data_IF_214165783678
#
_entry.id   IF_214165783678
#
_cell.length_a   1.000
_cell.length_b   1.000
_cell.length_c   1.000
_cell.angle_alpha   90.00
_cell.angle_beta   90.00
_cell.angle_gamma   90.00
#
_symmetry.space_group_name_H-M   'P 1'
#
loop_
_entity.id
_entity.type
_entity.pdbx_description
1 polymer ?
#
# COMPACT_ATOMS: atom_id res chain seq x y z
N UNK A 1 7.91 17.49 -4.83
CA UNK A 1 6.86 16.24 -5.22
C UNK A 1 6.55 16.64 -6.66
N UNK A 2 6.03 15.64 -7.25
CA UNK A 2 5.36 16.24 -8.74
C UNK A 2 3.67 16.56 -8.77
N UNK A 3 3.52 17.24 -9.43
CA UNK A 3 1.92 17.61 -9.21
C UNK A 3 0.76 16.67 -9.21
N UNK A 4 0.77 15.42 -9.82
CA UNK A 4 -0.02 14.08 -9.96
C UNK A 4 -0.29 13.34 -8.51
N UNK A 5 1.81 13.23 -7.48
CA UNK A 5 1.23 13.19 -6.73
C UNK A 5 0.59 13.75 -5.23
N UNK A 6 0.19 15.31 -5.71
CA UNK A 6 -0.30 16.07 -4.99
C UNK A 6 -1.55 15.70 -4.97
N UNK A 7 -2.29 15.24 -6.12
CA UNK A 7 -3.63 14.70 -6.73
C UNK A 7 -3.93 13.71 -6.18
N UNK A 8 -2.97 12.62 -6.25
CA UNK A 8 -3.15 11.83 -5.36
C UNK A 8 -3.24 11.50 -3.66
N UNK A 9 -2.44 12.64 -3.05
CA UNK A 9 -2.82 12.96 -1.68
C UNK A 9 -4.34 13.35 -1.45
N UNK A 10 -4.51 14.50 -2.19
CA UNK A 10 -6.09 14.58 -2.40
C UNK A 10 -7.11 14.32 -2.53
N UNK A 11 -6.88 13.05 -3.54
CA UNK A 11 -8.06 12.06 -3.48
C UNK A 11 -8.28 11.03 -2.35
N UNK A 12 -6.95 10.70 -1.64
CA UNK A 12 -6.89 9.91 -0.73
C UNK A 12 -6.94 10.56 0.77
N UNK A 13 -7.77 11.56 1.05
CA UNK A 13 -8.21 12.48 1.89
C UNK A 13 -8.87 11.61 3.29
N UNK A 14 -8.13 11.43 4.27
CA UNK A 14 -8.93 10.54 5.42
C UNK A 14 -8.17 8.80 5.12
N UNK A 15 -7.62 8.48 4.35
CA UNK A 15 -7.21 7.05 3.60
C UNK A 15 -6.09 7.03 4.70
N UNK A 16 -5.47 6.03 4.53
CA UNK A 16 -4.63 5.40 5.29
C UNK A 16 -3.52 5.57 3.83
N UNK A 17 -2.32 5.57 4.04
CA UNK A 17 -1.05 5.88 3.42
C UNK A 17 0.04 5.26 3.68
N UNK A 18 0.96 4.25 3.11
CA UNK A 18 2.23 3.89 3.40
C UNK A 18 3.07 4.92 2.78
N UNK A 19 4.33 4.85 3.01
CA UNK A 19 5.48 5.46 2.47
C UNK A 19 6.40 4.64 2.20
N UNK A 20 6.95 4.59 0.92
CA UNK A 20 8.08 3.46 0.39
C UNK A 20 9.36 4.15 1.17
N UNK A 21 10.01 3.44 2.19
CA UNK A 21 11.35 3.64 1.79
C UNK A 21 11.42 4.18 3.74
N UNK A 22 12.81 4.33 4.22
CA UNK A 22 12.72 5.26 5.89
C UNK A 22 12.47 6.99 5.32
N UNK A 23 12.29 7.21 5.99
CA UNK A 23 12.18 8.42 6.40
C UNK A 23 12.65 9.63 7.23
N UNK A 24 13.65 10.46 6.98
CA UNK A 24 14.26 11.38 7.69
C UNK A 24 13.81 12.65 8.29
N UNK A 25 13.20 12.64 9.41
CA UNK A 25 12.89 13.77 9.34
C UNK A 25 12.93 14.51 10.97
N UNK A 26 12.82 15.88 11.41
CA UNK A 26 13.44 16.58 12.35
C UNK A 26 12.09 16.78 13.50
N UNK A 27 12.37 17.52 14.70
CA UNK A 27 11.21 18.19 15.48
C UNK A 27 11.59 19.31 15.40
N UNK A 28 12.18 19.51 14.81
CA UNK A 28 12.70 21.53 14.62
C UNK A 28 12.19 22.18 13.11
N UNK A 29 10.53 22.72 13.31
CA UNK A 29 9.69 23.12 12.60
C UNK A 29 11.06 23.98 11.31
N UNK A 30 11.63 24.93 11.89
CA UNK A 30 12.41 25.82 11.18
C UNK A 30 13.90 25.10 10.87
N UNK A 31 14.00 23.95 11.31
CA UNK A 31 15.01 23.26 10.25
C UNK A 31 14.36 22.66 8.95
N UNK A 32 13.19 21.62 9.07
CA UNK A 32 12.55 21.32 7.96
C UNK A 32 12.07 22.90 6.81
N UNK A 33 11.70 23.43 7.58
CA UNK A 33 11.66 24.74 6.70
C UNK A 33 12.54 24.89 5.93
N UNK A 34 13.31 25.45 6.24
CA UNK A 34 14.80 26.23 5.66
C UNK A 34 14.85 24.65 4.29
N UNK A 35 14.94 23.75 4.67
CA UNK A 35 14.95 22.30 4.25
C UNK A 35 14.38 22.51 2.87
N UNK A 36 13.42 22.45 3.12
CA UNK A 36 12.19 22.53 2.03
C UNK A 36 12.16 23.99 0.95
N UNK A 37 12.54 24.92 1.35
CA UNK A 37 12.43 26.13 0.75
C UNK A 37 13.70 26.31 0.19
N UNK A 38 14.34 25.32 -0.09
CA UNK A 38 15.72 25.04 -0.69
C UNK A 38 15.21 25.21 -2.49
N UNK A 39 15.99 25.87 -3.22
CA UNK A 39 15.90 26.03 -4.61
C UNK A 39 15.55 24.44 -5.10
N UNK A 40 15.06 24.10 -6.28
CA UNK A 40 14.41 22.71 -6.65
C UNK A 40 15.26 23.17 -7.79
N UNK A 41 15.96 21.85 -8.26
CA UNK A 41 16.81 21.74 -9.42
C UNK A 41 16.01 21.05 -10.31
N UNK A 42 14.87 20.66 -10.37
CA UNK A 42 13.70 20.46 -11.36
C UNK A 42 12.79 21.45 -11.52
N UNK A 43 12.19 22.05 -12.56
CA UNK A 43 11.12 22.67 -12.46
C UNK A 43 9.26 22.23 -12.30
N UNK A 44 9.69 20.66 -12.31
CA UNK A 44 8.54 20.07 -12.54
C UNK A 44 7.90 19.52 -10.61
N UNK A 45 8.82 19.75 -10.07
CA UNK A 45 9.11 19.63 -8.21
C UNK A 45 8.19 20.92 -7.53
N UNK A 46 7.24 20.47 -6.78
CA UNK A 46 6.72 21.25 -5.70
C UNK A 46 7.21 21.03 -4.50
N UNK A 47 7.56 22.03 -3.99
CA UNK A 47 7.27 22.53 -2.25
C UNK A 47 6.76 21.92 -1.15
N UNK A 48 7.13 20.78 -0.70
CA UNK A 48 6.06 19.75 0.46
C UNK A 48 6.87 19.92 1.99
N UNK A 49 5.58 20.63 2.55
CA UNK A 49 6.36 19.20 4.15
C UNK A 49 5.14 19.29 4.74
N UNK A 50 6.15 18.07 5.18
CA UNK A 50 5.59 16.60 5.51
C UNK A 50 5.14 16.87 7.20
N UNK A 51 4.11 17.33 7.74
CA UNK A 51 3.94 17.22 9.01
C UNK A 51 3.43 15.76 9.72
N UNK A 52 4.38 15.11 10.75
CA UNK A 52 3.80 13.47 11.09
C UNK A 52 3.52 14.05 12.47
N UNK A 53 2.72 13.16 12.51
CA UNK A 53 2.27 13.23 13.88
C UNK A 53 2.26 11.71 14.64
N UNK A 54 2.49 11.59 15.94
CA UNK A 54 3.05 10.07 16.43
C UNK A 54 2.32 10.20 17.29
N UNK A 55 1.34 9.86 17.79
CA UNK A 55 0.67 9.48 19.49
C UNK A 55 0.91 7.96 19.92
N UNK A 56 2.34 7.95 20.63
CA UNK A 56 2.36 6.96 21.13
C UNK A 56 1.47 6.24 22.06
N UNK A 57 0.92 6.74 23.08
CA UNK A 57 -0.04 5.89 23.61
C UNK A 57 -0.89 5.12 23.01
N UNK A 58 -1.69 5.27 21.47
CA UNK A 58 -2.08 5.00 20.53
C UNK A 58 -1.42 3.37 19.96
N UNK A 59 -0.35 3.75 19.64
CA UNK A 59 0.96 2.87 18.98
C UNK A 59 1.60 1.83 19.56
N UNK A 60 1.42 1.63 20.74
CA UNK A 60 1.66 0.06 21.48
C UNK A 60 3.35 0.11 22.00
N UNK A 61 3.64 -0.84 21.95
CA UNK A 61 5.18 -1.04 22.46
C UNK A 61 6.02 -0.93 20.97
N UNK A 62 5.47 -0.35 19.89
CA UNK A 62 6.56 -0.55 18.75
C UNK A 62 7.04 0.84 17.94
N UNK A 63 8.55 0.45 18.04
CA UNK A 63 9.52 1.14 17.48
C UNK A 63 9.65 1.47 16.61
N UNK A 64 8.23 2.91 16.42
CA UNK A 64 8.34 3.67 14.95
C UNK A 64 9.05 4.55 14.11
N UNK A 65 10.03 5.39 15.40
CA UNK A 65 10.88 6.28 15.06
C UNK A 65 12.43 5.90 16.05
N UNK A 66 13.05 6.49 15.65
CA UNK A 66 14.70 6.08 15.87
C UNK A 66 15.44 7.35 16.10
N UNK A 67 15.54 8.07 16.83
CA UNK A 67 16.34 9.43 17.17
C UNK A 67 18.19 8.89 16.89
N UNK A 68 18.37 9.76 16.11
CA UNK A 68 19.98 9.57 15.28
C UNK A 68 21.09 10.35 15.73
N UNK A 69 20.45 11.60 16.46
CA UNK A 69 21.75 12.29 17.14
C UNK A 69 22.56 12.19 18.11
N UNK A 70 22.37 10.63 18.00
CA UNK A 70 23.79 10.03 19.28
C UNK A 70 24.75 9.51 18.45
N UNK A 71 24.50 9.06 17.10
CA UNK A 71 25.60 8.32 16.46
C UNK A 71 25.97 9.55 15.63
N UNK A 72 25.83 10.28 15.22
CA UNK A 72 26.73 11.20 14.11
C UNK A 72 28.07 11.79 15.37
N UNK A 73 29.18 11.19 14.88
CA UNK A 73 30.41 11.76 15.38
C UNK A 73 30.36 12.67 14.35
N UNK A 74 30.06 13.06 13.49
CA UNK A 74 30.26 14.39 12.52
C UNK A 74 29.20 14.79 12.50
N UNK A 75 28.94 16.21 12.68
CA UNK A 75 28.22 17.17 12.12
C UNK A 75 27.06 17.86 13.30
N UNK A 76 27.69 19.17 13.77
CA UNK A 76 26.59 20.65 13.70
C UNK A 76 25.46 20.07 14.57
N UNK A 77 25.51 21.30 15.85
CA UNK A 77 24.74 21.56 16.96
C UNK A 77 22.91 21.67 16.63
N UNK A 78 22.61 21.56 15.48
CA UNK A 78 21.24 21.71 15.12
C UNK A 78 20.37 20.64 14.39
N UNK A 79 21.37 19.13 14.08
CA UNK A 79 20.52 17.77 13.39
C UNK A 79 19.89 17.33 14.41
N UNK A 80 18.40 17.18 14.96
CA UNK A 80 18.09 16.19 15.66
C UNK A 80 16.92 15.54 14.10
N UNK A 81 17.69 14.21 13.94
CA UNK A 81 17.34 13.49 13.01
C UNK A 81 16.96 12.49 13.53
N UNK A 82 15.27 12.57 13.04
CA UNK A 82 14.84 11.11 13.44
C UNK A 82 14.50 10.40 12.56
N UNK A 83 14.49 8.73 12.73
CA UNK A 83 14.26 8.13 10.87
C UNK A 83 12.79 7.42 11.48
N UNK A 84 11.89 7.43 10.42
CA UNK A 84 10.76 6.54 10.76
C UNK A 84 10.92 5.16 9.87
N UNK A 85 10.74 4.31 10.46
CA UNK A 85 10.54 3.05 10.09
C UNK A 85 9.54 2.69 8.74
N UNK A 86 9.89 2.41 7.63
CA UNK A 86 9.25 2.44 6.66
C UNK A 86 8.10 1.66 6.29
N UNK A 87 7.69 0.29 7.91
CA UNK A 87 6.72 -0.11 7.89
C UNK A 87 5.79 1.14 8.18
N UNK A 88 5.52 2.22 8.74
CA UNK A 88 4.36 2.96 9.20
C UNK A 88 3.73 3.55 8.40
N UNK A 89 2.60 2.88 8.65
CA UNK A 89 1.66 3.57 7.59
C UNK A 89 0.72 4.87 8.05
N UNK A 90 0.42 5.35 7.56
CA UNK A 90 -0.32 6.93 7.95
C UNK A 90 -1.73 7.57 7.71
N UNK A 91 -2.64 8.27 8.40
CA UNK A 91 -3.48 8.38 8.07
C UNK A 91 -3.13 9.61 7.42
N UNK A 92 -3.98 9.70 6.49
CA UNK A 92 -4.00 11.49 5.70
C UNK A 92 -4.68 12.00 6.34
N UNK A 93 -4.79 13.20 7.42
CA UNK A 93 -5.70 14.34 7.88
C UNK A 93 -5.86 15.39 7.01
N UNK A 94 -4.93 15.89 6.55
CA UNK A 94 -5.04 16.94 5.46
C UNK A 94 -4.08 17.41 4.46
N UNK A 95 -4.70 17.93 3.60
CA UNK A 95 -3.33 18.78 1.94
C UNK A 95 -3.81 19.66 1.90
N UNK A 96 -3.01 21.01 2.39
CA UNK A 96 -3.32 22.21 2.47
C UNK A 96 -2.21 23.06 1.59
N UNK A 97 -2.48 23.88 0.86
CA UNK A 97 -1.28 24.75 -0.34
C UNK A 97 -1.47 26.16 0.83
N UNK A 98 -0.36 26.10 1.28
CA UNK A 98 0.25 27.26 2.02
C UNK A 98 1.54 28.48 1.17
N UNK A 99 0.58 29.14 0.57
CA UNK A 99 1.78 30.21 -0.35
C UNK A 99 2.22 29.91 -1.11
N UNK A 100 3.23 29.01 -0.71
CA UNK A 100 4.19 29.12 -1.66
C UNK A 100 4.44 27.21 -1.48
N UNK A 101 4.00 26.43 -0.86
CA UNK A 101 4.38 25.30 -0.47
C UNK A 101 2.92 24.17 -0.01
N UNK A 102 2.93 22.88 -0.31
CA UNK A 102 1.92 22.26 0.30
C UNK A 102 1.95 21.55 1.81
N UNK A 103 1.26 21.87 2.66
CA UNK A 103 0.72 21.14 3.58
C UNK A 103 0.45 20.36 3.85
N UNK A 104 0.85 18.78 4.25
CA UNK A 104 0.47 17.50 3.87
C UNK A 104 0.52 16.93 5.73
N UNK A 105 -0.56 16.76 6.10
CA UNK A 105 -0.43 16.76 7.80
C UNK A 105 -0.70 15.06 7.81
N UNK A 106 0.11 14.17 8.21
CA UNK A 106 -0.27 12.64 8.35
C UNK A 106 -0.24 12.39 10.19
N UNK A 107 -1.03 11.32 10.95
CA UNK A 107 -0.67 11.00 11.42
C UNK A 107 -0.39 9.11 11.85
N UNK A 108 0.77 9.08 12.25
CA UNK A 108 0.86 7.25 12.79
C UNK A 108 -0.33 6.62 12.88
N UNK A 109 -0.92 5.15 12.22
CA UNK A 109 -2.03 4.67 12.73
C UNK A 109 -1.55 2.93 12.67
N UNK A 110 -1.84 2.17 13.47
CA UNK A 110 -1.88 1.44 14.06
C UNK A 110 -2.59 0.30 13.14
N UNK A 111 -3.44 0.88 12.06
CA UNK A 111 -4.38 0.08 11.44
C UNK A 111 -3.81 -0.81 10.07
N UNK A 112 -2.65 -0.08 9.76
CA UNK A 112 -2.38 -0.49 9.07
C UNK A 112 -1.38 -2.44 9.32
N UNK A 113 -1.22 -1.97 10.39
CA UNK A 113 -0.26 -3.42 10.99
C UNK A 113 -1.55 -4.13 11.53
N UNK A 114 -3.03 -3.70 11.80
CA UNK A 114 -3.54 -4.94 12.20
C UNK A 114 -4.49 -5.46 11.06
N UNK A 115 -4.53 -4.65 9.66
CA UNK A 115 -4.67 -4.63 8.58
C UNK A 115 -3.59 -6.58 8.24
N UNK A 116 -2.45 -5.87 8.30
CA UNK A 116 -1.46 -6.83 8.07
C UNK A 116 -1.16 -8.07 8.77
N UNK A 117 -1.21 -8.25 10.33
CA UNK A 117 -1.64 -9.21 11.42
C UNK A 117 -3.15 -9.98 10.77
N UNK A 118 -3.82 -9.67 10.64
CA UNK A 118 -5.51 -10.09 10.31
C UNK A 118 -4.75 -11.21 8.71
N UNK A 119 -4.19 -10.58 7.78
CA UNK A 119 -3.81 -10.94 6.47
C UNK A 119 -2.61 -12.57 6.81
N UNK A 120 -1.99 -12.25 7.53
CA UNK A 120 -1.28 -13.28 8.20
C UNK A 120 -2.14 -14.31 8.81
N UNK A 121 -2.79 -13.84 9.68
CA UNK A 121 -3.28 -14.78 11.00
C UNK A 121 -4.19 -15.84 9.61
N UNK A 122 -5.75 -15.14 8.73
CA UNK A 122 -6.08 -15.72 7.55
C UNK A 122 -5.56 -16.35 7.13
N UNK A 123 -3.89 -15.75 6.16
CA UNK A 123 -3.09 -17.02 5.29
C UNK A 123 -2.72 -17.86 6.12
N UNK A 124 -2.39 -18.20 7.33
CA UNK A 124 -2.27 -19.14 7.83
C UNK A 124 -3.30 -20.01 7.86
N UNK A 125 -4.44 -19.58 8.46
CA UNK A 125 -5.60 -20.15 8.55
C UNK A 125 -6.04 -21.33 7.46
N UNK A 126 -5.70 -20.68 6.21
CA UNK A 126 -6.01 -21.19 5.08
C UNK A 126 -4.37 -22.01 4.48
N UNK A 127 -3.29 -22.01 5.12
CA UNK A 127 -2.24 -22.75 5.13
C UNK A 127 -2.51 -24.47 5.87
N UNK A 128 -3.08 -24.26 6.83
CA UNK A 128 -2.95 -25.04 7.95
C UNK A 128 -3.27 -27.03 7.54
N UNK A 129 -3.38 -26.59 6.37
CA UNK A 129 -4.18 -27.60 5.49
C UNK A 129 -3.63 -27.62 4.13
N UNK A 130 -3.41 -26.69 3.73
CA UNK A 130 -2.35 -27.26 2.16
C UNK A 130 -1.04 -27.34 1.59
N UNK A 131 -1.13 -28.29 0.44
CA UNK A 131 0.08 -28.39 0.58
C UNK A 131 0.99 -26.95 -0.18
N UNK A 132 2.37 -26.67 -0.23
CA UNK A 132 3.24 -25.63 -0.98
C UNK A 132 2.70 -25.30 -1.78
N UNK A 133 2.19 -26.22 -2.45
CA UNK A 133 1.91 -26.03 -4.23
C UNK A 133 0.78 -25.34 -4.62
N UNK A 134 -0.20 -25.97 -4.11
CA UNK A 134 -1.76 -25.41 -3.63
C UNK A 134 -1.84 -23.91 -3.54
N UNK A 135 -0.68 -23.64 -2.02
CA UNK A 135 -0.23 -21.79 -1.65
C UNK A 135 0.24 -21.35 -3.00
N UNK A 136 0.90 -21.89 -3.89
CA UNK A 136 2.09 -21.39 -4.66
C UNK A 136 0.79 -20.98 -5.79
N UNK A 137 0.02 -22.00 -5.69
CA UNK A 137 -1.08 -21.26 -7.20
C UNK A 137 -1.79 -20.46 -7.00
N UNK A 138 -2.29 -20.22 -5.59
CA UNK A 138 -3.23 -19.21 -4.96
C UNK A 138 -2.53 -17.81 -4.97
N UNK A 139 -1.26 -18.12 -4.26
CA UNK A 139 -0.61 -16.84 -4.49
C UNK A 139 -0.62 -16.15 -6.21
N UNK A 140 -0.66 -16.90 -6.81
CA UNK A 140 -0.11 -16.50 -8.21
C UNK A 140 -1.70 -15.71 -8.60
N UNK A 141 -2.72 -16.11 -8.22
CA UNK A 141 -4.52 -15.71 -8.91
C UNK A 141 -4.44 -14.60 -7.48
N UNK A 142 -3.99 -14.57 -6.29
CA UNK A 142 -4.05 -13.13 -5.59
C UNK A 142 -3.13 -11.66 -5.72
N UNK A 143 -2.05 -12.27 -6.71
CA UNK A 143 -1.27 -11.33 -7.58
C UNK A 143 -2.12 -11.15 -8.52
N UNK A 144 -3.07 -11.66 -9.39
CA UNK A 144 -3.72 -11.53 -10.64
C UNK A 144 -3.31 -11.99 -11.57
N UNK A 145 -2.40 -13.16 -11.52
CA UNK A 145 -1.30 -13.72 -12.61
C UNK A 145 -2.71 -14.96 -12.81
N UNK A 146 -3.52 -15.04 -13.00
CA UNK A 146 -4.80 -16.21 -13.36
C UNK A 146 -4.13 -16.88 -14.43
N UNK A 147 -4.02 -16.62 -15.69
CA UNK A 147 -3.66 -17.44 -16.82
C UNK A 147 -2.14 -18.58 -15.81
N UNK A 148 -1.31 -17.94 -15.78
CA UNK A 148 -0.43 -18.78 -15.25
C UNK A 148 -0.59 -19.83 -13.98
N UNK A 149 -1.52 -19.37 -13.24
CA UNK A 149 -2.34 -20.05 -11.74
C UNK A 149 -2.98 -21.20 -12.60
N UNK A 150 -3.99 -20.89 -13.56
CA UNK A 150 -4.16 -21.90 -14.51
C UNK A 150 -3.59 -22.97 -14.94
N UNK A 151 -2.42 -22.83 -15.05
CA UNK A 151 -2.16 -23.26 -16.26
C UNK A 151 -0.95 -24.23 -15.68
N UNK A 152 -0.89 -24.01 -13.78
CA UNK A 152 0.14 -24.22 -12.70
C UNK A 152 -0.76 -25.31 -12.10
N UNK A 153 -2.10 -25.16 -12.26
CA UNK A 153 -3.16 -25.81 -11.21
C UNK A 153 -3.43 -27.55 -11.98
N UNK A 154 -3.31 -26.63 -13.88
CA UNK A 154 -3.92 -27.88 -14.47
C UNK A 154 -2.86 -29.06 -15.00
N UNK A 155 -1.31 -28.58 -14.99
CA UNK A 155 -0.47 -29.36 -15.12
C UNK A 155 -0.17 -30.19 -13.81
N UNK A 156 -0.52 -29.46 -12.93
CA UNK A 156 -0.61 -30.21 -11.17
C UNK A 156 -1.16 -31.25 -10.92
N UNK A 157 -2.43 -31.25 -11.87
CA UNK A 157 -3.76 -32.44 -12.51
C UNK A 157 -2.97 -33.24 -12.88
N UNK A 158 -1.89 -33.41 -14.34
CA UNK A 158 -1.86 -33.95 -15.25
C UNK A 158 -0.91 -34.58 -14.28
N UNK A 159 -0.19 -34.13 -13.52
CA UNK A 159 1.29 -34.88 -13.19
C UNK A 159 0.96 -36.13 -11.84
N UNK A 160 -0.31 -36.37 -11.77
CA UNK A 160 -0.53 -37.84 -10.82
C UNK A 160 -0.05 -39.05 -10.72
N UNK A 161 1.44 -38.51 -9.82
CA UNK A 161 2.01 -39.71 -9.42
C UNK A 161 1.78 -39.74 -7.61
N UNK A 162 0.84 -38.61 -7.01
CA UNK A 162 1.10 -38.02 -6.05
C UNK A 162 -0.25 -38.37 -5.09
N UNK A 163 -0.54 -38.72 -3.83
CA UNK A 163 -0.96 -39.56 -2.94
C UNK A 163 -2.43 -38.57 -2.66
N UNK A 164 -3.93 -39.53 -2.88
CA UNK A 164 -5.08 -38.61 -3.12
C UNK A 164 -6.17 -37.60 -1.78
N UNK A 165 -5.33 -37.09 -0.89
CA UNK A 165 -5.29 -36.01 -0.01
C UNK A 165 -5.79 -34.70 -1.03
N UNK A 166 -4.95 -34.34 -1.95
CA UNK A 166 -4.82 -32.74 -2.34
C UNK A 166 -5.16 -32.77 -3.61
N UNK A 167 -6.24 -33.82 -4.23
CA UNK A 167 -6.81 -33.61 -5.83
C UNK A 167 -8.10 -32.90 -5.31
N UNK A 168 -8.88 -32.56 -4.59
CA UNK A 168 -10.21 -32.23 -4.26
C UNK A 168 -9.87 -30.48 -4.09
N UNK A 169 -8.36 -30.57 -3.49
CA UNK A 169 -8.15 -29.17 -2.98
C UNK A 169 -7.36 -28.20 -4.09
N UNK A 170 -7.06 -28.89 -5.20
CA UNK A 170 -6.43 -28.71 -6.61
C UNK A 170 -7.67 -28.32 -7.59
N UNK A 171 -8.10 -28.89 -7.92
CA UNK A 171 -9.86 -28.84 -8.45
C UNK A 171 -10.60 -27.75 -7.82
N UNK A 172 -11.13 -27.47 -6.71
CA UNK A 172 -11.49 -26.60 -6.00
C UNK A 172 -10.72 -25.05 -6.33
N UNK A 173 -9.54 -25.31 -5.80
CA UNK A 173 -8.59 -24.04 -6.82
C UNK A 173 -8.56 -23.58 -7.91
N UNK A 174 -8.80 -24.79 -8.56
CA UNK A 174 -8.88 -24.45 -10.14
C UNK A 174 -10.21 -24.16 -10.58
N UNK A 175 -11.08 -23.89 -10.02
CA UNK A 175 -12.19 -23.81 -10.36
C UNK A 175 -12.81 -22.21 -9.45
N UNK A 176 -11.79 -21.81 -8.30
CA UNK A 176 -11.94 -20.47 -8.15
C UNK A 176 -11.02 -19.68 -8.94
N UNK A 177 -9.93 -20.13 -9.68
CA UNK A 177 -8.99 -19.38 -10.77
C UNK A 177 -10.08 -19.37 -12.00
N UNK A 178 -10.75 -20.40 -12.35
CA UNK A 178 -11.46 -19.88 -13.55
C UNK A 178 -13.00 -19.17 -13.42
N UNK A 179 -12.91 -18.99 -12.11
CA UNK A 179 -14.48 -18.17 -11.49
C UNK A 179 -13.90 -16.41 -11.40
N UNK A 180 -13.02 -16.45 -11.07
CA UNK A 180 -11.98 -14.99 -11.30
C UNK A 180 -11.87 -14.71 -12.46
N UNK A 181 -11.21 -15.53 -13.33
CA UNK A 181 -10.82 -14.86 -15.08
C UNK A 181 -12.53 -14.69 -15.51
N UNK A 182 -13.56 -15.64 -15.10
CA UNK A 182 -14.35 -15.30 -16.01
C UNK A 182 -15.64 -13.78 -15.04
N UNK A 183 -15.19 -13.70 -13.84
CA UNK A 183 -15.61 -12.25 -13.31
C UNK A 183 -15.03 -10.99 -13.90
N UNK A 184 -13.61 -11.53 -14.32
CA UNK A 184 -12.99 -10.55 -14.79
C UNK A 184 -13.70 -9.82 -16.31
N UNK A 185 -13.59 -10.69 -16.96
CA UNK A 185 -14.59 -10.27 -18.00
C UNK A 185 -15.63 -9.52 -17.92
N UNK A 186 -16.75 -9.19 -17.06
CA UNK A 186 -18.14 -9.23 -16.08
C UNK A 186 -17.33 -7.61 -15.35
N UNK A 187 -16.16 -7.75 -14.96
CA UNK A 187 -15.37 -6.23 -14.32
C UNK A 187 -14.79 -5.54 -15.16
N UNK A 188 -14.35 -5.72 -16.57
CA UNK A 188 -14.12 -5.22 -17.63
C UNK A 188 -15.52 -4.62 -18.45
N UNK A 189 -16.35 -5.66 -18.73
CA UNK A 189 -17.21 -5.16 -19.67
C UNK A 189 -17.90 -3.75 -18.41
N UNK A 190 -18.64 -3.66 -16.91
CA UNK A 190 -18.81 -3.13 -16.48
C UNK A 190 -17.92 -1.49 -16.54
N UNK A 191 -16.89 -1.85 -15.90
CA UNK A 191 -15.86 -0.76 -16.61
C UNK A 191 -15.97 -0.36 -17.75
N UNK A 192 -15.69 -0.73 -18.78
CA UNK A 192 -16.04 -0.04 -20.35
C UNK A 192 -17.86 0.49 -20.52
N UNK A 193 -18.29 0.29 -19.90
CA UNK A 193 -19.79 0.66 -20.00
C UNK A 193 -19.76 1.80 -18.90
N UNK A 194 -19.45 1.92 -18.33
CA UNK A 194 -19.56 3.09 -16.95
C UNK A 194 -17.86 4.14 -16.90
N UNK A 195 -16.90 3.97 -18.16
CA UNK A 195 -16.02 4.87 -18.53
C UNK A 195 -16.84 5.63 -19.77
N UNK A 196 -17.80 4.60 -20.71
CA UNK A 196 -18.40 5.14 -21.68
C UNK A 196 -19.83 6.30 -21.42
N UNK A 197 -20.24 5.82 -20.25
CA UNK A 197 -21.22 6.72 -19.86
C UNK A 197 -21.35 8.09 -19.79
N UNK A 198 -22.30 8.58 -20.54
CA UNK A 198 -22.24 10.37 -20.09
C UNK A 198 -22.72 10.87 -18.67
N UNK A 199 -22.86 10.07 -17.79
CA UNK A 199 -23.15 10.47 -16.47
C UNK A 199 -21.90 10.86 -15.49
N UNK A 200 -21.92 11.72 -14.80
CA UNK A 200 -20.84 11.98 -14.22
C UNK A 200 -20.52 10.93 -12.80
N UNK A 201 -21.35 11.22 -12.10
CA UNK A 201 -21.96 10.04 -11.01
C UNK A 201 -21.77 8.57 -11.08
N UNK A 202 -21.46 8.74 -12.27
CA UNK A 202 -21.33 6.82 -12.57
C UNK A 202 -20.34 6.96 -13.00
N UNK A 203 -19.17 8.00 -13.45
CA UNK A 203 -17.22 7.84 -13.78
C UNK A 203 -17.10 8.08 -12.40
N UNK A 204 -17.26 8.84 -11.53
CA UNK A 204 -17.01 8.86 -9.75
C UNK A 204 -17.03 7.35 -9.20
N UNK A 205 -17.97 6.76 -9.46
CA UNK A 205 -17.93 5.73 -9.01
C UNK A 205 -17.03 4.39 -9.73
N UNK A 206 -16.25 4.52 -10.65
CA UNK A 206 -15.77 3.85 -11.63
C UNK A 206 -14.12 3.81 -11.12
N UNK A 207 -14.16 5.11 -10.90
CA UNK A 207 -12.69 4.88 -9.71
C UNK A 207 -12.50 4.93 -8.62
N UNK A 208 -13.89 4.41 -7.50
CA UNK A 208 -13.54 3.88 -6.54
C UNK A 208 -13.63 2.50 -6.79
N UNK A 209 -13.91 2.04 -8.00
CA UNK A 209 -13.74 0.24 -8.14
C UNK A 209 -12.45 -0.27 -9.02
N UNK A 210 -11.57 0.95 -9.10
CA UNK A 210 -10.90 0.48 -9.93
C UNK A 210 -9.40 0.47 -9.11
N UNK A 211 -9.99 1.17 -7.39
CA UNK A 211 -9.15 1.51 -6.21
C UNK A 211 -8.90 -0.32 -5.52
N UNK A 212 -10.09 -0.97 -5.96
CA UNK A 212 -9.78 -2.17 -5.20
C UNK A 212 -9.48 -3.41 -5.92
N UNK A 213 -9.42 -3.55 -7.14
CA UNK A 213 -8.28 -4.86 -8.53
C UNK A 213 -6.84 -4.79 -8.40
#
# INVERSE_FOLDING_TARGET
MISDQIEKFKENDGKLVSMNGFLTTTTFRSTALKQVMKPLKQTDLIHVLLELQFNLQHLGNRVIVAETSQYNEISCEEQEDIICNSNVTFRLESVIMNEQMYLIKISASNEGHLIQEKYIKDSHRQMEDISIRILFGRLMCDMGQWDQSQHFFENLLNNLNYYNEDLAKIERSLDEVLQWKEAQKYYDRAYNRIMNTKSIRIKDLAYILFDIG
#
